data_IF_421053992493
#
_entry.id   IF_421053992493
#
_cell.length_a   1.000
_cell.length_b   1.000
_cell.length_c   1.000
_cell.angle_alpha   90.00
_cell.angle_beta   90.00
_cell.angle_gamma   90.00
#
_symmetry.space_group_name_H-M   'P 1'
#
loop_
_entity.id
_entity.type
_entity.pdbx_description
1 polymer ?
#
# COMPACT_ATOMS: atom_id res chain seq x y z
N UNK A 1 27.63 -30.28 -0.97
CA UNK A 1 27.30 -29.64 0.50
C UNK A 1 26.03 -28.42 0.20
N UNK A 2 25.11 -29.24 -0.53
CA UNK A 2 24.23 -28.02 -1.37
C UNK A 2 22.54 -28.84 -1.20
N UNK A 3 22.53 -30.04 -0.45
CA UNK A 3 20.85 -30.56 -0.84
C UNK A 3 20.02 -30.57 0.48
N UNK A 4 20.67 -30.16 1.53
CA UNK A 4 19.83 -29.25 2.79
C UNK A 4 18.93 -28.95 2.84
N UNK A 5 18.91 -27.66 2.37
CA UNK A 5 18.27 -26.29 2.26
C UNK A 5 16.87 -26.45 1.27
N UNK A 6 16.41 -27.31 0.45
CA UNK A 6 14.91 -27.09 0.21
C UNK A 6 13.57 -28.22 0.97
N UNK A 7 14.48 -28.95 1.88
CA UNK A 7 13.61 -29.40 3.32
C UNK A 7 13.04 -29.28 4.13
N UNK A 8 13.37 -27.57 4.03
CA UNK A 8 13.40 -26.65 5.67
C UNK A 8 11.92 -26.27 5.12
N UNK A 9 11.15 -26.19 4.56
CA UNK A 9 9.68 -24.46 4.52
C UNK A 9 8.11 -25.13 3.97
N UNK A 10 8.46 -26.80 4.04
CA UNK A 10 6.81 -26.92 3.73
C UNK A 10 6.30 -27.58 5.05
N UNK A 11 7.10 -27.96 5.87
CA UNK A 11 6.47 -28.34 7.70
C UNK A 11 5.65 -27.64 7.98
N UNK A 12 4.66 -27.74 8.42
CA UNK A 12 3.23 -26.93 9.36
C UNK A 12 3.03 -25.67 8.52
N UNK A 13 2.13 -25.76 7.68
CA UNK A 13 1.96 -23.90 7.62
C UNK A 13 0.34 -24.60 8.74
N UNK A 14 0.64 -23.02 9.59
CA UNK A 14 -0.62 -22.71 10.26
C UNK A 14 -2.02 -23.53 9.98
N UNK A 15 -2.66 -24.01 10.90
CA UNK A 15 -4.16 -24.30 10.46
C UNK A 15 -4.79 -22.90 10.01
N UNK A 16 -5.42 -23.53 9.15
CA UNK A 16 -6.42 -22.16 8.12
C UNK A 16 -7.09 -20.68 9.56
N UNK A 17 -7.57 -21.33 10.58
CA UNK A 17 -8.19 -20.67 11.93
C UNK A 17 -6.58 -19.58 12.41
N UNK A 18 -5.49 -20.09 12.59
CA UNK A 18 -4.10 -19.23 12.71
C UNK A 18 -3.58 -18.46 11.72
N UNK A 19 -4.02 -18.47 10.47
CA UNK A 19 -3.32 -17.79 9.17
C UNK A 19 -5.12 -16.42 9.16
N UNK A 20 -6.01 -17.21 9.35
CA UNK A 20 -7.28 -16.05 9.61
C UNK A 20 -6.91 -15.25 10.71
N UNK A 21 -5.89 -15.27 11.70
CA UNK A 21 -5.80 -14.64 12.70
C UNK A 21 -4.80 -13.68 13.14
N UNK A 22 -3.66 -14.50 11.91
CA UNK A 22 -3.21 -13.42 11.34
C UNK A 22 -3.02 -12.38 10.35
N UNK A 23 -4.08 -12.54 9.56
CA UNK A 23 -4.31 -11.49 8.51
C UNK A 23 -5.30 -10.54 9.23
N UNK A 24 -5.96 -10.98 10.07
CA UNK A 24 -6.78 -9.69 10.72
C UNK A 24 -6.77 -9.18 12.10
N UNK A 25 -5.70 -9.82 12.46
CA UNK A 25 -4.22 -8.59 13.54
C UNK A 25 -3.73 -8.07 12.59
N UNK A 26 -3.34 -8.32 11.47
CA UNK A 26 -2.03 -7.80 10.70
C UNK A 26 -2.93 -6.41 9.58
N UNK A 27 -3.25 -7.23 9.00
CA UNK A 27 -4.60 -5.88 8.36
C UNK A 27 -4.94 -5.17 9.18
N UNK A 28 -5.83 -5.13 10.33
CA UNK A 28 -6.15 -4.28 11.24
C UNK A 28 -5.66 -3.42 11.81
N UNK A 29 -4.02 -3.88 12.40
CA UNK A 29 -2.94 -2.85 12.62
C UNK A 29 -2.36 -1.96 11.62
N UNK A 30 -2.35 -2.67 10.67
CA UNK A 30 -1.83 -2.26 9.06
C UNK A 30 -2.84 -0.45 9.15
N UNK A 31 -4.20 -0.84 9.26
CA UNK A 31 -5.10 0.05 8.76
C UNK A 31 -5.26 1.28 10.12
N UNK A 32 -5.10 0.62 11.36
CA UNK A 32 -4.74 1.39 11.74
C UNK A 32 -3.78 2.35 11.96
N UNK A 33 -2.48 2.15 11.67
CA UNK A 33 -1.31 2.96 11.34
C UNK A 33 -1.33 3.61 10.12
N UNK A 34 -2.27 3.22 8.93
CA UNK A 34 -2.67 3.66 7.97
C UNK A 34 -3.38 5.18 8.15
N UNK A 35 -4.11 5.14 8.94
CA UNK A 35 -5.65 5.96 9.54
C UNK A 35 -4.26 7.21 10.38
N UNK A 36 -3.94 6.45 11.14
CA UNK A 36 -2.87 7.59 12.28
C UNK A 36 -2.07 8.65 11.46
N UNK A 37 -1.03 8.00 10.43
CA UNK A 37 -0.57 8.87 9.51
C UNK A 37 -1.20 9.45 8.82
N UNK A 38 -2.46 9.27 8.03
CA UNK A 38 -3.05 9.79 7.08
C UNK A 38 -3.91 11.07 7.47
N UNK A 39 -4.19 10.94 8.88
CA UNK A 39 -5.28 12.11 9.14
C UNK A 39 -4.79 12.61 10.15
N UNK A 40 -3.43 12.30 11.44
CA UNK A 40 -3.09 13.28 12.21
C UNK A 40 -1.73 13.34 11.83
N UNK A 41 -1.06 12.51 10.97
CA UNK A 41 0.65 13.25 10.71
C UNK A 41 0.54 14.22 9.69
N UNK A 42 -0.09 14.02 8.78
CA UNK A 42 -0.37 14.49 7.11
C UNK A 42 -1.01 16.36 7.58
N UNK A 43 -2.44 16.11 8.62
CA UNK A 43 -2.49 17.35 8.99
C UNK A 43 -1.84 18.30 10.00
N UNK A 44 -1.27 17.69 10.90
CA UNK A 44 -0.02 18.39 11.58
C UNK A 44 0.68 18.86 11.00
N UNK A 45 1.43 18.06 9.63
CA UNK A 45 2.53 18.70 9.06
C UNK A 45 1.94 19.80 8.07
N UNK A 46 0.97 19.58 7.46
CA UNK A 46 0.53 20.51 6.58
C UNK A 46 -0.22 21.81 7.47
N UNK A 47 -0.66 21.85 8.49
CA UNK A 47 -0.64 23.34 9.41
C UNK A 47 0.04 23.83 9.96
N UNK A 48 1.71 22.58 10.24
CA UNK A 48 2.55 23.61 10.89
C UNK A 48 3.49 24.11 10.43
N UNK A 49 4.02 23.16 8.81
CA UNK A 49 4.90 23.90 7.50
C UNK A 49 4.35 24.68 6.64
N UNK A 50 3.05 24.52 7.05
CA UNK A 50 2.20 25.18 5.61
C UNK A 50 2.26 24.20 4.34
N UNK A 51 1.52 24.38 3.32
CA UNK A 51 0.80 23.46 2.04
C UNK A 51 2.39 22.61 1.21
N UNK A 52 3.16 23.91 0.77
CA UNK A 52 3.76 23.59 0.17
C UNK A 52 4.77 22.08 0.93
N UNK A 53 5.91 22.98 1.93
CA UNK A 53 6.92 22.03 2.63
C UNK A 53 5.77 21.00 3.22
N UNK A 54 4.78 21.13 3.80
CA UNK A 54 3.82 20.07 4.49
C UNK A 54 4.06 18.90 3.33
N UNK A 55 3.67 18.87 1.68
CA UNK A 55 3.28 18.00 1.07
C UNK A 55 4.61 17.71 0.79
N UNK A 56 5.97 18.00 0.62
CA UNK A 56 6.99 17.87 0.35
C UNK A 56 7.78 16.73 1.24
N UNK A 57 7.57 17.25 3.02
CA UNK A 57 7.39 16.52 3.98
C UNK A 57 6.74 15.65 3.70
N UNK A 58 5.69 15.47 4.14
CA UNK A 58 4.63 13.99 3.92
C UNK A 58 5.30 13.02 2.52
N UNK A 59 5.85 13.47 2.08
CA UNK A 59 6.30 12.77 0.42
C UNK A 59 7.32 11.94 0.35
N UNK A 60 8.15 12.56 1.06
CA UNK A 60 9.14 11.96 1.82
C UNK A 60 9.19 11.45 2.85
N UNK A 61 8.10 11.00 4.23
CA UNK A 61 7.82 10.21 4.89
C UNK A 61 6.86 8.99 4.20
N UNK A 62 6.42 8.98 3.41
CA UNK A 62 5.46 8.33 3.17
C UNK A 62 6.51 7.41 2.80
N UNK A 63 7.27 7.68 1.43
CA UNK A 63 8.03 7.08 1.02
C UNK A 63 9.47 6.17 2.21
N UNK A 64 9.50 6.86 2.99
CA UNK A 64 10.38 6.37 4.38
C UNK A 64 9.41 4.90 4.97
N UNK A 65 8.43 5.39 5.47
CA UNK A 65 7.34 4.46 6.24
C UNK A 65 7.04 3.31 4.91
N UNK A 66 7.07 3.67 3.78
CA UNK A 66 6.08 2.60 3.06
C UNK A 66 7.36 1.47 2.50
N UNK A 67 8.83 2.22 2.22
CA UNK A 67 9.85 1.14 2.37
C UNK A 67 10.92 0.20 4.16
N UNK A 68 9.66 1.37 5.07
CA UNK A 68 9.97 0.73 6.13
C UNK A 68 9.67 -0.42 6.70
N UNK A 69 8.13 -0.48 6.15
CA UNK A 69 6.79 -1.30 6.17
C UNK A 69 7.23 -2.42 5.58
N UNK A 70 7.80 -2.47 3.90
CA UNK A 70 8.05 -3.60 3.47
C UNK A 70 9.16 -4.43 3.52
N UNK A 71 10.69 -3.42 4.31
CA UNK A 71 11.80 -4.08 4.88
C UNK A 71 10.85 -5.27 5.99
N UNK A 72 9.98 -4.86 6.61
CA UNK A 72 9.87 -5.24 7.76
C UNK A 72 9.08 -6.33 7.62
N UNK A 73 8.00 -6.14 6.14
CA UNK A 73 7.62 -7.21 5.65
C UNK A 73 8.39 -8.85 5.66
N UNK A 74 9.30 -8.50 4.84
CA UNK A 74 9.78 -9.14 4.45
C UNK A 74 10.95 -10.05 5.75
N UNK A 75 11.53 -9.27 6.43
CA UNK A 75 12.36 -9.48 7.82
C UNK A 75 11.60 -10.34 8.41
N UNK A 76 9.88 -10.44 9.10
CA UNK A 76 8.93 -10.78 9.48
C UNK A 76 8.34 -12.03 8.88
N UNK A 77 8.80 -11.98 7.61
CA UNK A 77 8.79 -13.46 6.46
C UNK A 77 7.06 -14.33 7.07
N UNK A 78 6.16 -13.95 7.18
CA UNK A 78 4.90 -14.37 7.64
C UNK A 78 4.09 -13.39 6.69
N UNK A 79 3.03 -14.23 6.09
CA UNK A 79 1.81 -13.15 4.94
C UNK A 79 0.82 -12.47 5.77
N UNK A 80 1.17 -11.74 6.75
CA UNK A 80 -0.06 -11.51 7.77
C UNK A 80 -0.85 -10.23 7.45
N UNK A 81 -0.48 -10.17 5.91
CA UNK A 81 -1.63 -8.94 4.82
C UNK A 81 -2.12 -9.94 4.20
N UNK A 82 -2.39 -10.86 3.87
CA UNK A 82 -2.69 -12.01 2.81
C UNK A 82 -2.31 -12.17 1.16
N UNK A 83 -1.11 -10.88 0.84
CA UNK A 83 -0.66 -10.51 0.10
C UNK A 83 -0.39 -11.95 -0.65
N UNK A 84 0.97 -12.53 -0.43
CA UNK A 84 1.49 -13.48 -0.42
C UNK A 84 0.54 -14.85 -1.18
N UNK A 85 -0.19 -15.19 -0.13
CA UNK A 85 -1.59 -15.61 -0.28
C UNK A 85 -2.16 -15.51 -1.32
N UNK A 86 -2.76 -14.07 -1.98
CA UNK A 86 -3.58 -13.51 -2.94
C UNK A 86 -2.92 -13.58 -3.95
N UNK A 87 -1.74 -13.74 -4.08
CA UNK A 87 -0.66 -14.32 -5.81
C UNK A 87 -0.71 -15.24 -5.91
N UNK A 88 -0.70 -16.61 -4.48
CA UNK A 88 -0.67 -17.90 -4.36
C UNK A 88 -2.10 -18.57 -5.45
N UNK A 89 -3.40 -17.87 -5.24
CA UNK A 89 -4.24 -18.03 -5.39
C UNK A 89 -4.24 -17.58 -7.57
N UNK A 90 -3.50 -16.72 -8.33
CA UNK A 90 -3.36 -16.57 -8.99
C UNK A 90 -2.71 -17.93 -10.18
N UNK A 91 -2.38 -18.63 -9.59
CA UNK A 91 -1.28 -19.93 -10.03
C UNK A 91 -2.26 -21.19 -10.31
N UNK A 92 -3.85 -21.06 -9.26
CA UNK A 92 -4.66 -21.87 -9.07
C UNK A 92 -5.38 -22.08 -10.48
N UNK A 93 -6.30 -23.08 -10.69
CA UNK A 93 -6.70 -23.33 -12.01
C UNK A 93 -7.88 -23.49 -11.99
N UNK A 94 -8.39 -22.57 -10.95
CA UNK A 94 -10.26 -22.29 -10.65
C UNK A 94 -10.62 -21.34 -11.13
N UNK A 95 -11.94 -20.80 -10.87
CA UNK A 95 -12.16 -19.41 -11.55
C UNK A 95 -11.47 -18.30 -10.95
N UNK A 96 -11.27 -18.31 -9.55
CA UNK A 96 -10.61 -17.33 -9.03
C UNK A 96 -9.14 -17.03 -9.09
N UNK A 97 -8.25 -18.21 -9.74
CA UNK A 97 -7.11 -18.12 -10.38
C UNK A 97 -7.46 -17.60 -12.07
N UNK A 98 -8.12 -17.49 -12.58
CA UNK A 98 -8.37 -17.30 -13.88
C UNK A 98 -8.98 -15.69 -13.72
N UNK A 99 -9.35 -15.18 -13.16
CA UNK A 99 -10.07 -13.85 -12.47
C UNK A 99 -8.78 -13.36 -12.43
N UNK A 100 -7.87 -13.60 -11.10
CA UNK A 100 -6.53 -12.94 -10.55
C UNK A 100 -5.73 -12.64 -11.90
N UNK A 101 -5.48 -14.36 -12.53
CA UNK A 101 -4.70 -14.55 -13.35
C UNK A 101 -5.01 -13.27 -15.14
N UNK A 102 -5.85 -12.71 -15.15
CA UNK A 102 -6.55 -12.39 -15.90
C UNK A 102 -6.07 -10.83 -15.91
N UNK A 103 -6.22 -10.37 -14.22
CA UNK A 103 -6.37 -8.99 -14.06
C UNK A 103 -4.51 -8.63 -14.28
N UNK A 104 -3.62 -9.79 -13.80
CA UNK A 104 -2.38 -9.72 -13.15
C UNK A 104 -1.71 -10.10 -15.07
N UNK A 105 -2.30 -9.84 -16.08
CA UNK A 105 -2.08 -10.61 -17.04
C UNK A 105 -2.23 -9.21 -18.01
N UNK A 106 -2.60 -8.02 -17.80
CA UNK A 106 -2.75 -7.16 -18.21
C UNK A 106 -1.06 -6.19 -17.95
N UNK A 107 -0.99 -4.77 -18.91
CA UNK A 107 -0.08 -4.39 -18.99
C UNK A 107 0.29 -4.26 -17.73
N UNK A 108 1.80 -4.21 -17.09
CA UNK A 108 2.34 -4.16 -15.93
C UNK A 108 2.11 -2.92 -15.33
N UNK A 109 2.35 -1.83 -16.43
CA UNK A 109 1.77 -0.40 -16.28
C UNK A 109 0.65 0.19 -15.42
N UNK A 110 -0.49 -0.73 -16.38
CA UNK A 110 -2.21 -0.27 -15.88
C UNK A 110 -2.30 -0.93 -14.36
N UNK A 111 -1.87 -2.04 -13.94
CA UNK A 111 -1.71 -2.72 -12.83
C UNK A 111 -1.19 -1.41 -11.82
N UNK A 112 0.13 -1.33 -11.93
CA UNK A 112 1.09 -0.31 -11.42
C UNK A 112 0.00 0.85 -10.74
N UNK A 113 -0.51 1.33 -12.19
CA UNK A 113 -1.30 2.85 -11.97
C UNK A 113 -2.46 2.61 -11.28
N UNK A 114 -2.99 1.29 -11.52
CA UNK A 114 -4.86 1.38 -10.69
C UNK A 114 -4.73 1.17 -9.29
N UNK A 115 -3.68 0.05 -8.89
CA UNK A 115 -3.05 -0.55 -7.69
C UNK A 115 -2.55 1.38 -6.97
N UNK A 116 -1.49 2.23 -7.78
CA UNK A 116 -1.32 2.82 -6.58
C UNK A 116 -2.33 4.03 -6.12
N UNK A 117 -3.73 4.30 -7.14
CA UNK A 117 -4.35 5.11 -6.85
C UNK A 117 -5.40 4.70 -5.82
N UNK A 118 -5.40 3.26 -5.34
CA UNK A 118 -6.04 2.79 -4.16
C UNK A 118 -5.55 2.23 -2.70
N UNK A 119 -3.88 1.63 -2.85
CA UNK A 119 -3.48 1.08 -2.07
C UNK A 119 -2.22 2.22 -2.31
N UNK A 120 -0.72 1.82 -1.04
CA UNK A 120 0.52 2.59 -1.10
C UNK A 120 1.64 1.61 -1.98
N UNK A 121 2.08 2.37 -1.89
CA UNK A 121 3.87 1.94 -2.37
C UNK A 121 3.95 0.49 -2.06
N UNK A 122 4.26 0.67 -0.46
CA UNK A 122 4.23 -0.95 -0.23
C UNK A 122 3.53 -2.22 -0.25
N UNK A 123 1.99 -1.71 -0.21
CA UNK A 123 1.23 -2.96 -0.79
C UNK A 123 1.36 -3.23 -1.99
N UNK A 124 1.32 -2.33 -3.52
CA UNK A 124 1.59 -2.39 -4.73
C UNK A 124 2.64 -3.19 -4.83
N UNK A 125 4.19 -2.85 -4.20
CA UNK A 125 5.29 -3.43 -4.62
C UNK A 125 4.97 -4.70 -4.10
N UNK A 126 4.59 -4.59 -2.70
CA UNK A 126 4.68 -6.24 -2.16
C UNK A 126 3.89 -7.26 -3.16
N UNK A 127 2.66 -6.68 -3.73
CA UNK A 127 1.98 -7.57 -4.27
C UNK A 127 2.40 -7.71 -5.90
N UNK A 128 3.44 -6.67 -6.55
CA UNK A 128 3.44 -6.85 -8.27
C UNK A 128 4.84 -7.77 -7.62
N UNK A 129 5.54 -7.92 -6.55
CA UNK A 129 7.04 -8.67 -7.04
C UNK A 129 6.59 -10.23 -7.26
N UNK A 130 7.48 -10.76 -8.11
CA UNK A 130 7.65 -11.77 -8.49
C UNK A 130 7.43 -13.23 -7.45
N UNK A 131 7.03 -14.16 -7.77
CA UNK A 131 6.60 -14.91 -6.98
C UNK A 131 5.87 -14.79 -5.73
N UNK A 132 5.29 -15.83 -5.21
CA UNK A 132 4.77 -16.53 -3.73
C UNK A 132 5.73 -16.47 -2.77
N UNK A 133 5.68 -15.66 -1.53
CA UNK A 133 6.20 -15.99 -0.19
C UNK A 133 7.96 -16.05 -0.78
N UNK A 134 7.95 -15.19 -1.45
CA UNK A 134 9.86 -14.65 -1.19
C UNK A 134 9.81 -13.73 -0.77
N UNK A 135 10.60 -13.96 0.21
CA UNK A 135 11.20 -12.42 1.33
C UNK A 135 12.57 -12.86 1.11
N UNK A 136 13.00 -12.16 -0.49
CA UNK A 136 14.87 -11.69 -0.33
C UNK A 136 14.36 -10.41 -0.74
N UNK A 137 14.21 -9.85 -0.49
CA UNK A 137 14.39 -8.40 -1.03
C UNK A 137 13.95 -7.55 -1.99
N UNK A 138 14.32 -6.47 -2.75
CA UNK A 138 13.56 -6.03 -4.05
C UNK A 138 14.75 -6.44 -4.93
N UNK A 139 14.20 -7.09 -6.34
CA UNK A 139 14.82 -6.99 -7.30
C UNK A 139 15.26 -5.28 -7.98
N UNK A 140 15.64 -5.06 -8.94
CA UNK A 140 15.98 -3.69 -9.81
C UNK A 140 14.32 -3.39 -10.53
N UNK A 141 13.48 -4.62 -10.91
CA UNK A 141 12.45 -3.96 -11.06
C UNK A 141 11.34 -3.92 -9.74
N UNK A 142 11.42 -4.17 -9.21
CA UNK A 142 10.43 -4.34 -7.92
C UNK A 142 10.57 -2.74 -7.32
N UNK A 143 11.89 -2.32 -7.30
CA UNK A 143 12.65 -0.79 -7.27
C UNK A 143 11.85 0.16 -8.12
N UNK A 144 11.79 -0.42 -9.24
CA UNK A 144 11.20 0.62 -10.03
C UNK A 144 9.73 0.63 -9.99
N UNK A 145 9.30 -0.18 -9.27
CA UNK A 145 7.70 -0.10 -8.97
C UNK A 145 7.02 0.48 -7.92
N UNK A 146 8.26 0.45 -6.73
CA UNK A 146 8.35 1.07 -5.53
C UNK A 146 8.26 2.66 -5.46
N UNK A 147 9.22 3.15 -6.50
CA UNK A 147 9.43 4.02 -6.76
C UNK A 147 8.22 4.92 -8.01
N UNK A 148 7.66 4.40 -8.83
CA UNK A 148 6.77 4.69 -9.75
C UNK A 148 5.56 4.58 -8.96
N UNK A 149 4.71 4.02 -8.17
CA UNK A 149 4.18 3.45 -7.28
C UNK A 149 3.75 4.67 -6.36
N UNK A 150 5.02 4.67 -5.45
CA UNK A 150 5.40 5.69 -4.45
C UNK A 150 5.02 7.17 -5.21
N UNK A 151 5.54 7.33 -5.98
CA UNK A 151 5.36 9.08 -7.02
C UNK A 151 3.59 9.23 -7.74
N UNK A 152 3.16 7.91 -8.03
CA UNK A 152 1.75 8.38 -7.93
C UNK A 152 0.72 7.96 -7.20
N UNK A 153 0.65 7.21 -5.75
CA UNK A 153 0.01 7.52 -5.05
C UNK A 153 0.35 9.31 -4.00
N UNK A 154 1.49 9.00 -4.35
CA UNK A 154 1.74 10.95 -3.53
C UNK A 154 0.78 11.89 -4.10
N UNK A 155 0.93 11.87 -5.65
CA UNK A 155 0.98 12.70 -6.26
C UNK A 155 -0.75 12.75 -6.57
N UNK A 156 -1.40 11.57 -6.30
CA UNK A 156 -3.00 11.28 -6.29
C UNK A 156 -3.30 11.73 -5.28
N UNK A 157 -2.77 11.62 -3.72
CA UNK A 157 -3.19 11.90 -2.68
C UNK A 157 -3.19 13.81 -2.60
N UNK A 158 -1.84 14.20 -3.22
CA UNK A 158 -1.77 15.48 -2.86
C UNK A 158 -3.10 16.18 -4.06
N UNK A 159 -3.30 15.87 -4.51
CA UNK A 159 -4.35 16.14 -5.81
C UNK A 159 -5.50 16.09 -5.23
N UNK A 160 -5.69 15.42 -3.95
CA UNK A 160 -7.19 14.75 -3.58
C UNK A 160 -7.47 15.84 -2.16
N UNK A 161 -6.06 16.27 -1.44
CA UNK A 161 -5.76 17.16 -0.31
C UNK A 161 -5.87 18.79 -1.00
N UNK A 162 -5.49 19.14 -2.12
CA UNK A 162 -5.50 20.03 -2.62
C UNK A 162 -6.94 20.43 -3.15
N UNK A 163 -7.60 19.41 -4.02
CA UNK A 163 -9.20 19.80 -4.26
C UNK A 163 -10.09 19.36 -3.31
N UNK A 164 -9.39 18.81 -2.27
CA UNK A 164 -10.94 18.97 -0.81
C UNK A 164 -10.43 20.19 -0.48
N UNK A 165 -9.28 20.92 -0.15
CA UNK A 165 -9.26 22.00 0.38
C UNK A 165 -10.05 23.79 -0.40
N UNK A 166 -9.47 23.38 -1.82
CA UNK A 166 -10.31 24.25 -2.38
C UNK A 166 -12.03 24.15 -2.53
N UNK A 167 -12.53 22.87 -2.64
CA UNK A 167 -13.82 22.75 -2.42
C UNK A 167 -14.38 23.54 -1.07
N UNK A 168 -13.75 22.81 0.01
CA UNK A 168 -14.03 23.64 1.57
C UNK A 168 -14.03 25.08 1.42
N UNK A 169 -13.25 26.00 0.98
CA UNK A 169 -13.20 27.04 0.96
C UNK A 169 -13.68 28.04 0.14
N UNK A 170 -14.46 27.34 -0.95
CA UNK A 170 -15.67 27.33 -1.65
C UNK A 170 -16.59 27.67 -1.04
N UNK A 171 -17.16 26.41 -0.34
CA UNK A 171 -18.58 25.92 0.48
C UNK A 171 -18.27 27.17 1.60
N UNK A 172 -17.42 27.09 2.46
CA UNK A 172 -17.34 28.15 3.66
C UNK A 172 -17.57 29.72 3.11
N UNK A 173 -17.16 30.26 2.11
CA UNK A 173 -17.63 31.38 1.03
C UNK A 173 -18.91 31.42 1.01
N UNK A 174 -19.57 30.57 0.33
CA UNK A 174 -21.11 30.31 -0.45
C UNK A 174 -21.56 30.41 1.46
N UNK A 175 -21.49 29.87 2.57
CA UNK A 175 -21.86 29.90 3.97
C UNK A 175 -22.16 31.06 4.01
N UNK A 176 -20.96 31.85 4.27
CA UNK A 176 -20.44 33.35 4.72
C UNK A 176 -21.03 34.73 3.78
N UNK A 177 -21.48 34.23 2.62
CA UNK A 177 -22.56 35.33 2.18
C UNK A 177 -23.89 34.82 2.17
N UNK A 178 -24.40 33.98 2.57
CA UNK A 178 -25.14 33.55 3.07
C UNK A 178 -25.61 34.17 4.38
N UNK A 179 -25.16 33.93 5.13
CA UNK A 179 -24.93 34.87 6.17
C UNK A 179 -25.01 35.67 6.65
N UNK A 180 -24.44 36.80 5.84
CA UNK A 180 -24.35 38.30 5.64
C UNK A 180 -25.56 38.84 5.02
N UNK A 181 -26.22 38.65 3.97
CA UNK A 181 -27.37 38.25 3.39
C UNK A 181 -28.63 38.28 4.56
N UNK A 182 -28.74 37.77 5.51
CA UNK A 182 -29.63 37.73 6.60
C UNK A 182 -30.00 39.06 7.59
#
# INVERSE_FOLDING_TARGET
MEEIKTNLTIRNLPNYATRLRLWITGISSYYVFTYLYDYFAVSFLLIYFGFIKGIIIVMILSVVIDLSTLKFYDWFRKDWLALETLKDLQYKKNFWGKLFSFVHNKSTFITVVVLSLTSNAFIVTAYMRKGAFQYNGLTKRDWNIFFASSLLTNLYWVFLIAGGIEIMKYLYQVVLDFIILI
#
